data_IF_053944041708
#
_entry.id   IF_053944041708
#
_cell.length_a   1.000
_cell.length_b   1.000
_cell.length_c   1.000
_cell.angle_alpha   90.00
_cell.angle_beta   90.00
_cell.angle_gamma   90.00
#
_symmetry.space_group_name_H-M   'P 1'
#
loop_
_entity.id
_entity.type
_entity.pdbx_description
1 polymer ?
#
# COMPACT_ATOMS: atom_id res chain seq x y z
N UNK A 1 9.69 63.42 4.62
CA UNK A 1 9.49 62.01 3.16
C UNK A 1 7.85 62.09 3.27
N UNK A 2 7.68 62.22 1.78
CA UNK A 2 5.82 61.76 1.39
C UNK A 2 5.66 60.39 1.91
N UNK A 3 5.06 59.83 2.47
CA UNK A 3 4.21 58.44 3.01
C UNK A 3 3.40 58.58 1.40
N UNK A 4 3.96 57.73 0.90
CA UNK A 4 2.72 57.05 -0.16
C UNK A 4 1.53 56.30 0.19
N UNK A 5 0.45 56.31 0.68
CA UNK A 5 -0.46 55.80 0.93
C UNK A 5 -1.27 54.73 -0.08
N UNK A 6 -1.12 54.13 -0.21
CA UNK A 6 -2.22 52.91 -0.83
C UNK A 6 -3.89 53.18 -1.47
N UNK A 7 -3.84 53.30 -2.48
CA UNK A 7 -4.95 53.66 -3.05
C UNK A 7 -6.03 52.81 -2.68
N UNK A 8 -7.53 52.60 -2.64
CA UNK A 8 -8.44 51.75 -2.27
C UNK A 8 -8.13 50.51 -3.63
N UNK A 9 -8.02 51.34 -4.83
CA UNK A 9 -8.40 50.13 -5.76
C UNK A 9 -6.70 49.90 -5.96
N UNK A 10 -5.75 49.86 -5.90
CA UNK A 10 -4.44 48.86 -5.65
C UNK A 10 -4.88 47.89 -4.43
N UNK A 11 -5.13 48.14 -3.16
CA UNK A 11 -5.37 47.49 -2.09
C UNK A 11 -6.54 46.43 -2.87
N UNK A 12 -7.65 46.89 -3.57
CA UNK A 12 -8.48 45.54 -4.30
C UNK A 12 -8.24 44.52 -4.84
N UNK A 13 -7.14 44.79 -5.72
CA UNK A 13 -5.80 44.29 -6.90
C UNK A 13 -5.47 43.38 -5.81
N UNK A 14 -4.58 43.70 -5.26
CA UNK A 14 -3.66 42.82 -4.72
C UNK A 14 -4.74 42.05 -3.45
N UNK A 15 -5.25 42.57 -2.72
CA UNK A 15 -6.02 41.10 -2.12
C UNK A 15 -6.64 40.32 -3.08
N UNK A 16 -7.62 40.53 -4.00
CA UNK A 16 -7.68 40.03 -5.29
C UNK A 16 -6.80 39.08 -6.09
N UNK A 17 -6.28 39.21 -6.51
CA UNK A 17 -4.69 38.76 -6.66
C UNK A 17 -4.07 37.62 -5.72
N UNK A 18 -4.24 37.89 -4.50
CA UNK A 18 -3.95 36.77 -3.08
C UNK A 18 -4.58 35.69 -3.44
N UNK A 19 -5.61 36.03 -3.18
CA UNK A 19 -7.18 35.21 -3.30
C UNK A 19 -6.96 34.37 -4.51
N UNK A 20 -7.01 34.80 -5.59
CA UNK A 20 -6.30 33.95 -6.67
C UNK A 20 -5.70 33.00 -6.77
N UNK A 21 -4.32 33.60 -6.24
CA UNK A 21 -3.19 32.42 -5.98
C UNK A 21 -3.73 31.84 -5.16
N UNK A 22 -3.95 31.96 -3.85
CA UNK A 22 -3.92 30.90 -2.73
C UNK A 22 -5.04 30.03 -3.12
N UNK A 23 -6.31 30.18 -3.69
CA UNK A 23 -6.86 29.00 -4.64
C UNK A 23 -6.10 28.25 -5.26
N UNK A 24 -5.38 28.60 -6.25
CA UNK A 24 -4.63 27.68 -6.56
C UNK A 24 -3.57 26.75 -6.16
N UNK A 25 -2.73 27.61 -5.20
CA UNK A 25 -1.48 26.99 -4.38
C UNK A 25 -2.42 26.09 -3.70
N UNK A 26 -3.40 26.33 -2.97
CA UNK A 26 -4.54 25.41 -1.83
C UNK A 26 -4.36 24.29 -2.89
N UNK A 27 -5.29 23.60 -4.06
CA UNK A 27 -5.93 23.04 -4.67
C UNK A 27 -4.32 21.74 -4.98
N UNK A 28 -3.91 22.40 -5.82
CA UNK A 28 -2.54 21.64 -5.78
C UNK A 28 -1.57 21.09 -4.72
N UNK A 29 -1.22 21.80 -3.88
CA UNK A 29 -0.72 21.66 -2.41
C UNK A 29 -1.70 20.67 -2.31
N UNK A 30 -2.78 20.69 -1.87
CA UNK A 30 -3.55 19.29 -1.47
C UNK A 30 -3.81 18.06 -1.95
N UNK A 31 -3.55 18.33 -3.76
CA UNK A 31 -3.20 16.92 -4.10
C UNK A 31 -1.87 16.15 -4.65
N UNK A 32 -1.04 17.41 -4.36
CA UNK A 32 0.34 16.82 -3.88
C UNK A 32 0.42 15.61 -2.79
N UNK A 33 0.20 16.71 -1.66
CA UNK A 33 0.12 16.03 -0.25
C UNK A 33 -0.37 14.81 -0.05
N UNK A 34 -1.98 14.52 -0.75
CA UNK A 34 -2.73 13.77 -0.45
C UNK A 34 -1.92 12.65 -1.26
N UNK A 35 -1.27 12.65 -2.56
CA UNK A 35 -1.08 11.67 -3.39
C UNK A 35 0.71 11.26 -2.54
N UNK A 36 1.59 11.92 -1.70
CA UNK A 36 2.12 11.86 -1.10
C UNK A 36 2.14 10.76 0.31
N UNK A 37 0.72 11.35 0.96
CA UNK A 37 0.31 10.52 2.52
C UNK A 37 -0.47 9.18 1.77
N UNK A 38 -1.10 8.52 0.37
CA UNK A 38 -1.38 7.65 0.22
C UNK A 38 -0.25 6.46 -0.45
N UNK A 39 0.75 7.04 -0.87
CA UNK A 39 1.02 6.33 -1.25
C UNK A 39 2.24 6.13 0.22
N UNK A 40 2.70 6.59 1.06
CA UNK A 40 3.20 6.08 2.48
C UNK A 40 2.61 5.14 3.06
N UNK A 41 0.91 5.70 3.28
CA UNK A 41 0.50 4.68 3.86
C UNK A 41 0.24 3.35 3.02
N UNK A 42 0.05 3.34 1.93
CA UNK A 42 -0.28 2.40 1.07
C UNK A 42 1.25 1.09 1.62
N UNK A 43 2.35 1.83 1.25
CA UNK A 43 3.73 0.98 2.11
C UNK A 43 3.33 0.37 3.37
N UNK A 44 2.45 1.44 4.70
CA UNK A 44 2.91 1.03 5.51
C UNK A 44 1.68 -0.13 6.04
N UNK A 45 0.54 -0.14 4.98
CA UNK A 45 0.12 -0.66 5.36
C UNK A 45 0.12 -2.65 4.57
N UNK A 46 0.94 -2.32 3.01
CA UNK A 46 1.98 -3.36 2.47
C UNK A 46 2.70 -4.02 3.82
N UNK A 47 3.53 -3.09 4.40
CA UNK A 47 4.58 -3.90 5.55
C UNK A 47 4.12 -4.61 7.04
N UNK A 48 2.74 -4.11 7.02
CA UNK A 48 1.61 -4.36 7.96
C UNK A 48 1.32 -5.26 7.44
N UNK A 49 1.20 -5.92 6.55
CA UNK A 49 0.18 -7.16 6.13
C UNK A 49 0.97 -8.24 6.23
N UNK A 50 2.44 -7.78 4.87
CA UNK A 50 3.60 -9.12 5.21
C UNK A 50 3.87 -9.31 6.86
N UNK A 51 4.37 -8.60 7.39
CA UNK A 51 4.67 -9.25 8.97
C UNK A 51 3.54 -9.93 9.60
N UNK A 52 2.64 -9.38 9.32
CA UNK A 52 1.35 -10.08 10.09
C UNK A 52 1.24 -11.32 9.62
N UNK A 53 0.91 -11.63 8.24
CA UNK A 53 0.58 -12.66 7.06
C UNK A 53 2.26 -13.77 7.48
N UNK A 54 3.21 -13.39 7.95
CA UNK A 54 4.45 -13.95 7.79
C UNK A 54 4.55 -14.36 9.43
N UNK A 55 3.89 -13.77 10.13
CA UNK A 55 3.47 -14.16 12.03
C UNK A 55 2.40 -15.09 11.69
N UNK A 56 1.63 -15.39 10.96
CA UNK A 56 0.46 -16.45 10.72
C UNK A 56 1.09 -17.35 10.30
N UNK A 57 1.80 -17.70 9.18
CA UNK A 57 2.37 -18.51 8.29
C UNK A 57 3.32 -19.26 9.70
N UNK A 58 4.58 -18.66 10.30
CA UNK A 58 5.74 -19.15 11.24
C UNK A 58 4.51 -19.80 12.29
N UNK A 59 3.46 -19.55 12.86
CA UNK A 59 2.69 -20.27 13.49
C UNK A 59 1.91 -21.85 12.54
N UNK A 60 1.88 -21.76 11.73
CA UNK A 60 0.65 -22.79 10.70
C UNK A 60 2.11 -23.84 10.61
N UNK A 61 1.63 -25.25 11.13
CA UNK A 61 2.10 -26.66 10.93
C UNK A 61 2.27 -27.18 9.72
N UNK A 62 1.43 -26.59 8.73
CA UNK A 62 1.76 -26.56 7.40
C UNK A 62 2.51 -25.93 6.89
N UNK A 63 2.52 -24.66 7.15
CA UNK A 63 3.72 -23.01 6.58
C UNK A 63 2.80 -22.63 5.58
N UNK A 64 1.44 -23.10 6.00
CA UNK A 64 0.41 -22.30 4.59
C UNK A 64 -0.83 -21.63 5.70
N UNK A 65 -1.33 -20.64 5.17
CA UNK A 65 -2.91 -20.39 5.51
C UNK A 65 -3.75 -21.15 5.33
N UNK A 66 -4.51 -21.29 6.24
CA UNK A 66 -5.88 -22.38 6.39
C UNK A 66 -6.85 -21.78 5.46
N UNK A 67 -7.65 -22.78 4.88
CA UNK A 67 -9.06 -21.44 4.14
C UNK A 67 -9.54 -21.63 5.38
N UNK A 68 -10.41 -20.03 4.75
CA UNK A 68 -10.90 -19.49 5.50
C UNK A 68 -10.85 -19.21 7.32
N UNK A 69 -8.94 -19.23 7.37
CA UNK A 69 -8.79 -18.53 8.91
C UNK A 69 -7.96 -17.56 8.67
N UNK A 70 -8.13 -17.18 7.51
CA UNK A 70 -7.21 -15.38 7.67
C UNK A 70 -8.07 -14.24 8.42
N UNK A 71 -8.89 -14.31 8.04
CA UNK A 71 -9.82 -13.26 9.16
C UNK A 71 -9.45 -12.81 10.42
N UNK A 72 -9.80 -14.02 10.74
CA UNK A 72 -9.70 -14.61 12.52
C UNK A 72 -8.13 -14.10 12.68
N UNK A 73 -7.31 -14.93 12.33
CA UNK A 73 -5.60 -15.33 12.59
C UNK A 73 -5.25 -13.54 12.85
N UNK A 74 -5.94 -12.98 11.10
CA UNK A 74 -5.59 -11.44 11.19
C UNK A 74 -5.80 -10.26 12.50
N UNK A 75 -7.16 -10.82 12.71
CA UNK A 75 -7.77 -10.02 13.75
C UNK A 75 -7.08 -9.94 14.93
N UNK A 76 -6.89 -11.23 15.48
CA UNK A 76 -6.14 -11.56 16.66
C UNK A 76 -4.97 -11.13 16.53
N UNK A 77 -3.76 -10.96 15.55
CA UNK A 77 -2.85 -9.87 15.63
C UNK A 77 -2.73 -8.74 15.36
N UNK A 78 -3.69 -8.19 14.59
CA UNK A 78 -3.65 -6.62 14.67
C UNK A 78 -4.54 -6.08 15.31
N UNK A 79 -5.37 -6.83 16.51
CA UNK A 79 -6.12 -5.97 17.26
C UNK A 79 -6.65 -4.80 17.30
N UNK A 80 -7.93 -5.13 16.45
CA UNK A 80 -9.21 -3.95 15.74
C UNK A 80 -9.62 -3.70 16.37
N UNK A 81 -10.33 -2.45 16.55
CA UNK A 81 -11.07 -1.97 17.97
C UNK A 81 -12.99 -2.26 17.20
N UNK A 82 -14.24 -2.56 17.92
CA UNK A 82 -15.03 -2.99 17.74
C UNK A 82 -15.26 -4.22 17.00
N UNK A 83 -15.94 -4.62 16.40
CA UNK A 83 -16.33 -5.82 15.87
C UNK A 83 -16.29 -6.60 14.93
N UNK A 84 -15.57 -8.22 14.97
CA UNK A 84 -14.96 -8.33 13.66
C UNK A 84 -15.87 -9.70 12.93
N UNK A 85 -16.24 -8.67 11.72
CA UNK A 85 -17.03 -9.64 10.53
C UNK A 85 -16.47 -10.33 9.92
N UNK A 86 -16.09 -11.75 9.97
CA UNK A 86 -15.46 -12.50 8.70
C UNK A 86 -16.08 -12.74 7.44
N UNK A 87 -17.41 -12.40 6.83
CA UNK A 87 -18.09 -12.39 6.27
C UNK A 87 -17.37 -12.50 4.99
N UNK A 88 -18.27 -12.71 3.98
CA UNK A 88 -17.33 -12.63 2.81
C UNK A 88 -18.35 -10.99 1.81
N UNK A 89 -17.89 -10.42 1.00
CA UNK A 89 -18.01 -9.47 0.16
C UNK A 89 -17.71 -9.46 -1.16
N UNK A 90 -18.92 -9.58 -2.06
CA UNK A 90 -18.45 -9.56 -3.39
C UNK A 90 -17.21 -9.39 -4.05
N UNK A 91 -16.88 -9.98 -5.31
CA UNK A 91 -15.67 -10.65 -5.58
C UNK A 91 -15.04 -9.31 -6.45
N UNK A 92 -15.77 -8.47 -6.79
CA UNK A 92 -15.49 -7.29 -7.92
C UNK A 92 -16.58 -5.84 -7.30
N UNK A 93 -16.54 -5.59 -5.71
CA UNK A 93 -17.17 -5.04 -5.05
C UNK A 93 -16.38 -3.31 -5.29
N UNK A 94 -16.83 -2.29 -6.19
CA UNK A 94 -16.54 -1.04 -5.64
C UNK A 94 -16.76 0.12 -5.14
N UNK A 95 -17.72 -0.31 -4.20
CA UNK A 95 -18.35 0.80 -3.39
C UNK A 95 -18.20 1.12 -1.95
N UNK A 96 -16.68 1.00 -1.39
CA UNK A 96 -16.75 0.46 -0.40
C UNK A 96 -17.59 1.36 1.35
N UNK A 97 -17.46 2.38 0.32
CA UNK A 97 -18.56 3.52 1.42
C UNK A 97 -19.64 2.86 2.15
N UNK A 98 -20.72 1.90 1.37
CA UNK A 98 -21.44 1.08 2.02
C UNK A 98 -21.19 -0.71 2.32
N UNK A 99 -19.72 -0.92 2.39
CA UNK A 99 -19.54 -1.99 2.74
C UNK A 99 -19.61 -2.25 4.62
N UNK A 100 -19.99 -3.32 5.05
CA UNK A 100 -19.34 -3.54 6.59
C UNK A 100 -17.75 -4.07 6.29
N UNK A 101 -16.58 -3.51 6.68
CA UNK A 101 -15.51 -4.09 6.83
C UNK A 101 -15.44 -5.50 7.71
N UNK A 102 -14.57 -5.81 7.58
CA UNK A 102 -14.24 -7.24 7.93
C UNK A 102 -13.81 -7.07 9.93
N UNK A 103 -12.93 -5.87 9.72
CA UNK A 103 -12.30 -5.21 10.96
C UNK A 103 -12.04 -3.56 10.53
N UNK A 104 -12.04 -2.87 11.51
CA UNK A 104 -11.47 -1.86 11.71
C UNK A 104 -10.34 -1.61 12.56
N UNK A 105 -9.37 -0.97 12.56
CA UNK A 105 -8.16 -0.70 13.07
C UNK A 105 -8.57 0.61 14.11
N UNK A 106 -7.21 0.51 15.23
CA UNK A 106 -7.42 2.00 16.16
C UNK A 106 -7.23 3.30 15.20
N UNK A 107 -6.23 3.04 14.21
CA UNK A 107 -5.94 4.39 13.32
C UNK A 107 -6.97 4.17 12.51
N UNK A 108 -7.99 4.04 11.99
CA UNK A 108 -8.97 4.27 10.96
C UNK A 108 -9.02 2.98 9.79
N UNK A 109 -7.78 2.34 9.85
CA UNK A 109 -8.13 1.42 8.22
C UNK A 109 -8.88 0.75 8.62
N UNK A 110 -9.12 0.15 7.75
CA UNK A 110 -10.39 -0.67 7.43
C UNK A 110 -10.24 -1.93 6.26
N UNK A 111 -10.24 -3.28 6.38
CA UNK A 111 -10.34 -4.67 6.31
C UNK A 111 -11.17 -5.10 5.49
N UNK A 112 -11.26 -5.55 4.27
CA UNK A 112 -12.71 -5.99 4.07
C UNK A 112 -12.04 -7.14 2.90
N UNK A 113 -12.79 -8.48 2.72
CA UNK A 113 -12.84 -9.25 1.43
C UNK A 113 -12.03 -10.47 2.26
N UNK A 114 -11.91 -10.66 3.91
CA UNK A 114 -10.36 -11.43 4.41
C UNK A 114 -10.87 -13.02 3.90
N UNK A 115 -12.51 -13.01 4.21
CA UNK A 115 -12.39 -14.43 4.51
C UNK A 115 -12.94 -15.61 2.80
N UNK A 116 -12.65 -14.68 1.59
CA UNK A 116 -12.82 -14.84 0.34
C UNK A 116 -11.56 -15.86 -0.28
N UNK A 117 -11.50 -16.93 -0.08
CA UNK A 117 -10.01 -17.53 -0.83
C UNK A 117 -10.39 -18.07 -2.04
N UNK A 118 -10.09 -17.11 -3.45
CA UNK A 118 -10.44 -17.86 -4.34
C UNK A 118 -9.85 -18.97 -4.86
N UNK A 119 -10.67 -19.66 -6.14
CA UNK A 119 -10.33 -21.11 -6.23
C UNK A 119 -8.83 -21.59 -6.34
N UNK A 120 -8.00 -20.48 -6.52
CA UNK A 120 -6.54 -21.05 -6.72
C UNK A 120 -5.69 -20.57 -5.57
N UNK A 121 -5.85 -20.62 -4.20
CA UNK A 121 -5.37 -20.59 -3.12
C UNK A 121 -5.07 -18.68 -3.18
N UNK A 122 -5.24 -18.40 -3.24
CA UNK A 122 -5.10 -16.93 -3.01
C UNK A 122 -6.32 -15.81 -2.49
N UNK A 123 -6.05 -15.26 -1.55
CA UNK A 123 -6.86 -13.95 -0.83
C UNK A 123 -7.09 -12.81 -1.81
N UNK A 124 -7.94 -12.33 -1.98
CA UNK A 124 -8.03 -10.44 -2.49
C UNK A 124 -7.93 -9.64 -1.37
N UNK A 125 -7.66 -8.90 -0.85
CA UNK A 125 -7.86 -8.08 0.21
C UNK A 125 -8.00 -6.94 -0.04
N UNK A 126 -9.24 -6.40 0.57
CA UNK A 126 -9.23 -4.76 0.37
C UNK A 126 -8.96 -3.97 1.84
N UNK A 127 -7.78 -2.56 1.30
CA UNK A 127 -7.63 -2.08 2.40
C UNK A 127 -8.40 -0.42 2.63
N UNK A 128 -9.18 0.22 2.93
CA UNK A 128 -9.18 1.36 3.22
C UNK A 128 -7.82 2.23 3.89
N UNK A 129 -7.24 2.95 3.58
CA UNK A 129 -6.06 3.53 4.47
C UNK A 129 -6.09 4.79 5.26
N UNK A 130 -7.39 5.48 4.68
CA UNK A 130 -6.78 6.56 5.13
C UNK A 130 -8.23 6.55 6.10
N UNK A 131 -8.97 5.56 6.18
CA UNK A 131 -10.27 5.02 7.01
C UNK A 131 -11.37 6.42 6.88
N UNK A 132 -11.21 7.25 5.84
CA UNK A 132 -12.42 8.22 6.00
C UNK A 132 -13.48 7.80 5.09
N UNK A 133 -14.74 8.34 5.71
CA UNK A 133 -15.75 8.07 5.61
C UNK A 133 -16.90 7.98 3.83
N UNK A 134 -15.62 8.63 3.56
CA UNK A 134 -16.12 9.38 2.23
C UNK A 134 -16.35 8.25 1.59
N UNK A 135 -16.89 8.37 0.39
CA UNK A 135 -17.12 7.01 -0.89
C UNK A 135 -15.58 6.26 -1.23
N UNK A 136 -15.31 5.73 -0.56
CA UNK A 136 -13.61 4.91 -1.18
C UNK A 136 -14.12 4.12 -2.22
N UNK A 137 -14.08 4.55 -3.56
CA UNK A 137 -13.71 4.26 -4.52
C UNK A 137 -12.55 3.30 -4.90
N UNK A 138 -12.63 2.26 -4.97
CA UNK A 138 -11.14 1.41 -5.49
C UNK A 138 -10.65 1.88 -6.49
N UNK A 139 -9.30 2.21 -6.24
CA UNK A 139 -7.92 2.34 -6.78
C UNK A 139 -7.51 3.98 -6.43
N UNK A 140 -8.67 4.60 -5.57
CA UNK A 140 -8.48 6.15 -5.44
C UNK A 140 -8.01 5.81 -3.81
N UNK A 141 -8.77 5.39 -2.96
CA UNK A 141 -8.89 5.41 -1.25
C UNK A 141 -8.46 3.83 -0.86
N UNK A 142 -9.62 3.23 -1.55
CA UNK A 142 -8.88 2.03 -1.03
C UNK A 142 -8.11 0.59 -2.29
N UNK A 143 -7.24 0.03 -1.40
CA UNK A 143 -5.77 -0.73 -2.04
C UNK A 143 -6.18 -2.21 -2.13
N UNK A 144 -6.27 -2.79 -3.21
CA UNK A 144 -5.88 -3.98 -3.21
C UNK A 144 -5.16 -4.75 -3.04
N UNK A 145 -4.80 -6.10 -2.14
CA UNK A 145 -3.55 -6.93 -2.20
C UNK A 145 -4.10 -8.60 -2.58
N UNK A 146 -2.98 -8.51 -2.99
CA UNK A 146 -3.46 -10.58 -3.11
C UNK A 146 -2.38 -11.24 -2.07
N UNK A 147 -2.76 -12.09 -1.64
CA UNK A 147 -1.77 -12.93 -0.21
C UNK A 147 -2.38 -14.45 -0.93
N UNK A 148 -1.20 -15.38 -1.24
CA UNK A 148 -1.26 -16.30 -1.58
C UNK A 148 -1.25 -17.06 -0.15
N UNK A 149 -1.60 -18.71 -0.21
CA UNK A 149 -1.27 -19.37 0.84
C UNK A 149 -0.25 -19.50 1.72
N UNK A 150 1.09 -19.37 0.76
CA UNK A 150 2.26 -19.47 1.20
C UNK A 150 2.99 -17.95 2.26
N UNK A 151 2.25 -17.21 1.67
CA UNK A 151 2.21 -15.25 2.56
C UNK A 151 2.92 -14.45 1.92
N UNK A 152 2.88 -15.11 0.85
CA UNK A 152 3.44 -13.92 -0.31
C UNK A 152 2.30 -12.89 -0.32
N UNK A 153 2.43 -11.43 0.21
CA UNK A 153 1.56 -10.20 0.06
C UNK A 153 2.05 -9.63 -1.33
N UNK A 154 1.01 -9.38 -2.51
CA UNK A 154 2.26 -7.68 -3.22
C UNK A 154 0.36 -7.34 -3.45
N UNK A 155 0.56 -6.13 -3.90
CA UNK A 155 -0.69 -5.13 -3.94
C UNK A 155 -1.34 -5.30 -5.65
N UNK A 156 -2.15 -4.99 -6.18
CA UNK A 156 -2.77 -5.03 -7.17
C UNK A 156 -1.55 -4.47 -8.06
N UNK A 157 -1.73 -4.69 -10.00
CA UNK A 157 -1.00 -4.12 -10.57
C UNK A 157 -1.52 -2.59 -11.09
N UNK A 158 -3.06 -2.61 -11.05
CA UNK A 158 -3.85 -1.40 -10.95
C UNK A 158 -3.79 -0.23 -9.93
N UNK A 159 -3.47 -0.57 -9.10
CA UNK A 159 -2.94 0.17 -7.62
C UNK A 159 -2.71 1.83 -8.04
N UNK A 160 -3.13 2.85 -8.22
CA UNK A 160 -1.93 3.76 -8.27
C UNK A 160 -0.91 4.31 -7.11
N UNK A 161 -1.35 3.61 -6.22
CA UNK A 161 0.07 3.47 -5.55
C UNK A 161 1.04 2.90 -5.92
N UNK A 162 0.97 1.63 -6.91
CA UNK A 162 2.12 0.83 -6.92
C UNK A 162 2.96 1.38 -8.32
N UNK A 163 2.21 2.44 -8.68
CA UNK A 163 2.92 3.00 -10.17
C UNK A 163 3.48 4.06 -9.69
N UNK A 164 4.09 4.99 -8.49
CA UNK A 164 4.72 6.26 -8.05
C UNK A 164 5.90 5.96 -8.56
N UNK A 165 6.42 6.79 -8.45
CA UNK A 165 8.34 6.44 -9.53
C UNK A 165 8.90 7.01 -8.35
N UNK A 166 8.87 7.16 -6.46
CA UNK A 166 9.32 7.89 -5.55
C UNK A 166 9.47 7.14 -4.11
N UNK A 167 8.70 6.46 -4.08
CA UNK A 167 8.90 5.59 -3.11
C UNK A 167 9.34 4.17 -2.47
N UNK A 168 10.26 3.61 -3.46
CA UNK A 168 10.49 2.48 -2.71
C UNK A 168 12.14 2.52 -3.29
N UNK A 169 12.83 1.96 -2.76
CA UNK A 169 13.94 1.54 -3.46
C UNK A 169 14.20 -0.18 -2.64
N UNK A 170 14.04 -1.02 -4.15
CA UNK A 170 14.60 -2.00 -3.92
C UNK A 170 16.12 -2.28 -4.05
N UNK A 171 16.62 -3.10 -3.09
CA UNK A 171 17.31 -4.19 -2.83
C UNK A 171 17.81 -5.43 -1.94
N UNK A 172 18.80 -6.12 -2.11
CA UNK A 172 18.91 -7.34 -1.27
C UNK A 172 19.99 -7.56 -0.28
N UNK A 173 19.90 -8.29 0.52
CA UNK A 173 20.86 -8.57 1.85
C UNK A 173 21.52 -9.71 0.95
N UNK A 174 22.68 -10.24 0.86
CA UNK A 174 23.52 -10.72 0.64
C UNK A 174 24.72 -11.39 1.48
N UNK A 175 24.50 -12.48 1.96
CA UNK A 175 25.67 -12.79 2.97
C UNK A 175 26.72 -13.22 2.30
N UNK A 176 28.65 -12.57 2.17
CA UNK A 176 29.40 -13.50 2.05
C UNK A 176 29.49 -14.42 3.54
N UNK A 177 30.63 -15.04 3.14
CA UNK A 177 30.99 -15.90 4.54
C UNK A 177 31.60 -15.44 5.73
N UNK A 178 31.62 -13.98 6.13
CA UNK A 178 31.91 -13.37 7.18
C UNK A 178 30.58 -12.11 7.64
N UNK A 179 30.30 -11.37 6.38
CA UNK A 179 29.30 -10.38 6.76
C UNK A 179 27.69 -10.10 5.68
N UNK A 180 27.17 -9.72 6.18
CA UNK A 180 25.74 -9.08 5.70
C UNK A 180 25.93 -8.03 4.42
N UNK A 181 25.80 -7.57 3.47
CA UNK A 181 25.97 -6.75 2.97
C UNK A 181 24.56 -5.84 2.10
N UNK A 182 24.95 -5.32 2.07
CA UNK A 182 23.62 -4.36 1.54
C UNK A 182 23.57 -3.63 -0.36
N UNK A 183 22.74 -4.59 -1.06
CA UNK A 183 23.35 -3.76 -2.31
C UNK A 183 21.73 -3.40 -3.23
N UNK A 184 21.83 -2.08 -3.17
CA UNK A 184 20.56 -1.62 -3.91
C UNK A 184 20.37 -1.77 -5.30
N UNK A 185 19.52 -2.34 -6.00
CA UNK A 185 19.12 -2.83 -7.35
C UNK A 185 18.30 -1.97 -7.96
N UNK A 186 17.27 -1.08 -7.36
CA UNK A 186 16.89 -0.13 -7.78
C UNK A 186 16.86 1.08 -6.93
N UNK A 187 16.87 2.50 -6.68
CA UNK A 187 16.08 3.48 -6.15
C UNK A 187 15.63 4.33 -6.57
N UNK A 188 14.16 4.94 -6.26
CA UNK A 188 13.16 6.07 -6.58
C UNK A 188 12.63 5.77 -7.67
N UNK A 189 11.91 4.17 -7.47
CA UNK A 189 11.53 3.39 -8.51
C UNK A 189 9.38 3.45 -7.61
N UNK A 190 8.52 2.70 -8.73
CA UNK A 190 7.59 2.61 -8.09
C UNK A 190 7.62 1.32 -7.08
N UNK A 191 6.12 0.92 -6.66
CA UNK A 191 6.33 0.12 -5.90
C UNK A 191 6.37 -1.51 -6.79
N UNK A 192 5.44 -1.43 -7.63
CA UNK A 192 5.56 -2.37 -8.94
C UNK A 192 7.15 -2.89 -8.83
N UNK A 193 7.73 -2.02 -9.55
CA UNK A 193 9.53 -1.73 -10.36
C UNK A 193 10.41 -2.31 -9.33
N UNK A 194 10.07 -1.98 -7.76
CA UNK A 194 10.50 -2.72 -6.75
C UNK A 194 10.08 -3.84 -6.37
N UNK A 195 9.36 -4.36 -6.02
CA UNK A 195 8.85 -5.67 -6.20
C UNK A 195 9.76 -6.25 -7.32
N UNK A 196 9.21 -6.03 -8.22
CA UNK A 196 9.37 -7.34 -9.83
C UNK A 196 10.82 -7.22 -9.68
N UNK A 197 11.95 -5.81 -9.07
CA UNK A 197 13.36 -6.09 -9.09
C UNK A 197 13.88 -7.21 -8.11
N UNK A 198 13.01 -7.02 -7.27
CA UNK A 198 13.26 -7.93 -5.58
C UNK A 198 13.05 -9.55 -6.08
N UNK A 199 12.67 -9.70 -7.33
CA UNK A 199 12.88 -11.41 -6.97
C UNK A 199 11.95 -12.17 -6.61
N UNK A 200 10.90 -11.16 -5.54
CA UNK A 200 9.50 -11.81 -5.14
C UNK A 200 8.31 -12.24 -6.23
N UNK A 201 8.62 -13.63 -6.81
CA UNK A 201 7.60 -14.13 -7.76
C UNK A 201 6.89 -14.84 -6.98
N UNK A 202 5.19 -14.44 -7.27
CA UNK A 202 4.27 -15.86 -7.07
C UNK A 202 4.38 -17.03 -8.57
N UNK A 203 4.64 -17.80 -7.99
CA UNK A 203 4.74 -18.56 -9.11
C UNK A 203 3.31 -18.56 -9.55
N UNK A 204 2.97 -18.61 -11.43
CA UNK A 204 2.18 -18.20 -11.96
C UNK A 204 1.63 -16.90 -12.14
N UNK A 205 1.73 -15.74 -11.43
CA UNK A 205 0.86 -14.35 -11.62
C UNK A 205 1.73 -14.10 -12.81
N UNK A 206 0.62 -12.90 -13.15
CA UNK A 206 1.37 -11.83 -14.42
C UNK A 206 1.76 -10.80 -14.05
N UNK A 207 2.04 -10.95 -12.84
CA UNK A 207 2.19 -9.11 -12.09
C UNK A 207 3.43 -8.78 -12.59
N UNK A 208 4.64 -9.39 -12.43
CA UNK A 208 5.44 -8.87 -13.22
C UNK A 208 6.08 -9.01 -14.98
N UNK A 209 4.43 -9.45 -15.61
CA UNK A 209 5.03 -9.37 -17.04
C UNK A 209 5.49 -8.02 -17.64
N UNK A 210 6.40 -8.39 -18.34
CA UNK A 210 7.12 -7.27 -18.68
C UNK A 210 7.95 -6.43 -17.87
N UNK A 211 8.28 -6.85 -16.85
CA UNK A 211 9.21 -5.96 -15.52
C UNK A 211 10.83 -6.91 -15.71
N UNK A 212 11.78 -6.08 -15.54
CA UNK A 212 12.80 -7.05 -15.67
C UNK A 212 13.08 -7.04 -14.09
N UNK A 213 13.81 -8.67 -14.13
CA UNK A 213 14.10 -9.20 -12.86
C UNK A 213 15.97 -8.96 -12.84
N UNK A 214 16.09 -8.58 -11.91
CA UNK A 214 17.71 -8.61 -11.44
C UNK A 214 18.51 -10.29 -11.45
N UNK A 215 19.31 -10.67 -12.37
CA UNK A 215 19.32 -12.11 -11.95
C UNK A 215 20.82 -12.26 -11.54
N UNK A 216 21.20 -11.28 -10.80
CA UNK A 216 22.67 -11.29 -9.96
C UNK A 216 22.46 -11.53 -8.66
N UNK A 217 21.30 -11.93 -7.90
CA UNK A 217 21.10 -12.77 -6.96
C UNK A 217 20.01 -14.05 -7.26
N UNK A 218 20.99 -14.76 -7.12
CA UNK A 218 20.33 -16.62 -7.02
C UNK A 218 20.01 -17.08 -6.04
N UNK A 219 18.48 -17.66 -6.09
CA UNK A 219 17.70 -17.57 -5.13
C UNK A 219 17.87 -18.16 -3.60
N UNK A 220 19.06 -18.54 -3.62
CA UNK A 220 19.52 -18.96 -2.32
C UNK A 220 20.51 -18.55 -1.37
N UNK A 221 20.77 -17.38 -1.63
CA UNK A 221 21.83 -16.66 -0.77
C UNK A 221 21.70 -15.30 -0.85
N UNK A 222 20.39 -14.23 -1.28
CA UNK A 222 19.78 -13.07 -0.81
C UNK A 222 18.69 -13.12 -0.27
N UNK A 223 18.39 -12.32 0.96
CA UNK A 223 17.34 -12.31 1.33
C UNK A 223 17.02 -10.42 0.77
N UNK A 224 15.41 -10.72 -0.20
CA UNK A 224 15.32 -9.10 -1.07
C UNK A 224 14.92 -8.69 -0.23
N UNK A 225 14.88 -6.90 0.04
CA UNK A 225 14.35 -5.84 1.34
C UNK A 225 14.02 -4.75 -0.36
N UNK A 226 12.43 -4.18 0.67
CA UNK A 226 11.79 -2.83 -0.38
C UNK A 226 12.41 -2.18 0.97
N UNK A 227 13.00 -1.13 0.80
CA UNK A 227 13.23 -0.09 1.99
C UNK A 227 12.65 1.12 1.18
N UNK A 228 11.75 1.94 2.19
CA UNK A 228 11.28 3.39 2.23
C UNK A 228 12.75 4.14 1.53
N UNK A 229 12.45 5.30 0.57
CA UNK A 229 14.01 6.31 0.93
C UNK A 229 13.37 7.62 1.65
#
# INVERSE_FOLDING_TARGET
>A
MKKKAFTLAEILIVVTLVGVIAVLVIRNSTYLVNRTANGKMTYSAYSMLKRAVGSIIATEETGQIQPNTLCTKLSDLLNPEGDVNCALIATDYTEFGKATPNFTLKNGMKFYNLGNVAADDVYTVYIDIDGDFRKGIYNDDVQKFIINVNGEVLPDKSSKAANDINYLSAGYKYYDETNAKWVWVKTAVTFKDAICSSGISLQNSNYCSGEGKDTNCTLNQCEFILHKN
#
